data_IF_253062867558
#
_entry.id   IF_253062867558
#
_cell.length_a   1.000
_cell.length_b   1.000
_cell.length_c   1.000
_cell.angle_alpha   90.00
_cell.angle_beta   90.00
_cell.angle_gamma   90.00
#
_symmetry.space_group_name_H-M   'P 1'
#
loop_
_entity.id
_entity.type
_entity.pdbx_description
1 polymer ?
#
# COMPACT_ATOMS: atom_id res chain seq x y z
N UNK A 1 38.09 30.93 -23.49
CA UNK A 1 36.93 29.49 -23.35
C UNK A 1 35.86 29.18 -22.30
N UNK A 2 35.87 29.71 -20.97
CA UNK A 2 34.67 29.38 -20.08
C UNK A 2 33.59 30.40 -20.66
N UNK A 3 33.71 31.47 -20.75
CA UNK A 3 32.80 32.57 -21.09
C UNK A 3 31.90 32.36 -22.46
N UNK A 4 32.34 31.38 -23.19
CA UNK A 4 31.80 30.88 -24.57
C UNK A 4 30.94 29.86 -24.82
N UNK A 5 31.78 28.78 -23.42
CA UNK A 5 30.99 27.69 -23.37
C UNK A 5 29.74 28.12 -22.68
N UNK A 6 29.98 28.94 -21.17
CA UNK A 6 28.82 29.66 -20.67
C UNK A 6 27.65 29.97 -21.60
N UNK A 7 27.85 31.03 -22.66
CA UNK A 7 27.22 31.42 -23.75
C UNK A 7 26.24 30.81 -24.44
N UNK A 8 27.02 29.80 -25.15
CA UNK A 8 26.68 28.41 -25.53
C UNK A 8 25.34 27.88 -24.99
N UNK A 9 25.71 27.35 -23.71
CA UNK A 9 24.91 26.65 -22.80
C UNK A 9 23.94 27.82 -22.42
N UNK A 10 23.58 29.08 -22.26
CA UNK A 10 23.07 29.98 -22.02
C UNK A 10 21.97 30.40 -23.13
N UNK A 11 22.37 29.91 -24.49
CA UNK A 11 21.63 30.12 -25.80
C UNK A 11 20.79 29.08 -26.24
N UNK A 12 21.62 27.80 -25.83
CA UNK A 12 20.67 26.61 -26.23
C UNK A 12 19.86 26.30 -24.98
N UNK A 13 19.72 27.54 -23.65
CA UNK A 13 18.65 27.20 -22.76
C UNK A 13 17.60 28.24 -22.92
N UNK A 14 18.02 29.42 -23.50
CA UNK A 14 17.17 30.76 -24.05
C UNK A 14 16.36 30.74 -25.16
N UNK A 15 16.70 29.52 -26.71
CA UNK A 15 15.92 29.44 -27.62
C UNK A 15 15.21 27.86 -28.08
N UNK A 16 15.00 27.26 -27.53
CA UNK A 16 14.70 25.89 -27.79
C UNK A 16 13.62 25.80 -28.93
N UNK A 17 13.91 25.19 -29.83
CA UNK A 17 12.84 25.46 -30.88
C UNK A 17 12.67 23.90 -30.62
N UNK A 18 11.09 23.44 -31.07
CA UNK A 18 10.69 22.46 -31.15
C UNK A 18 11.28 21.89 -31.90
N UNK A 19 11.66 20.56 -32.28
CA UNK A 19 12.49 20.02 -33.51
C UNK A 19 11.22 18.61 -33.97
N UNK A 20 10.67 18.87 -35.26
CA UNK A 20 9.69 17.79 -35.02
C UNK A 20 9.92 16.72 -35.64
N UNK A 21 10.29 15.30 -34.96
CA UNK A 21 10.62 14.09 -34.88
C UNK A 21 9.55 13.43 -34.67
N UNK A 22 9.70 12.00 -35.12
CA UNK A 22 8.10 10.74 -35.21
C UNK A 22 7.15 11.79 -35.29
N UNK A 23 6.41 12.47 -35.58
CA UNK A 23 5.53 13.53 -35.83
C UNK A 23 5.06 14.31 -34.04
N UNK A 24 5.81 14.10 -33.27
CA UNK A 24 5.77 14.78 -32.12
C UNK A 24 7.11 15.75 -31.91
N UNK A 25 5.77 16.35 -31.17
CA UNK A 25 6.77 18.02 -30.46
C UNK A 25 7.65 17.75 -29.44
N UNK A 26 9.11 17.69 -29.52
CA UNK A 26 9.75 17.63 -28.53
C UNK A 26 11.08 18.04 -28.38
N UNK A 27 11.30 18.49 -27.30
CA UNK A 27 12.87 18.97 -26.66
C UNK A 27 12.83 18.21 -25.66
N UNK A 28 14.52 17.60 -25.79
CA UNK A 28 14.83 17.50 -24.83
C UNK A 28 16.47 17.53 -23.92
N UNK A 29 16.39 18.29 -23.11
CA UNK A 29 17.28 19.06 -21.73
C UNK A 29 17.90 18.31 -20.81
N UNK A 30 17.68 16.97 -20.41
CA UNK A 30 17.64 16.43 -19.44
C UNK A 30 18.60 16.03 -18.73
N UNK A 31 18.95 16.27 -17.38
CA UNK A 31 17.68 15.97 -16.68
C UNK A 31 17.09 17.30 -16.06
N UNK A 32 17.37 18.79 -16.61
CA UNK A 32 16.98 20.19 -16.70
C UNK A 32 15.59 20.15 -16.66
N UNK A 33 15.52 19.75 -18.37
CA UNK A 33 14.07 20.02 -18.62
C UNK A 33 13.68 19.15 -20.10
N UNK A 34 12.50 18.41 -20.07
CA UNK A 34 12.64 17.58 -20.85
C UNK A 34 10.92 17.77 -21.38
N UNK A 35 10.22 17.71 -22.40
CA UNK A 35 8.89 17.94 -23.17
C UNK A 35 8.69 17.16 -24.30
N UNK A 36 7.60 16.48 -24.39
CA UNK A 36 6.93 15.86 -25.20
C UNK A 36 5.95 15.81 -25.83
N UNK A 37 5.28 15.89 -26.80
CA UNK A 37 4.10 16.00 -27.38
C UNK A 37 3.48 15.50 -28.03
N UNK A 38 2.69 14.17 -28.25
CA UNK A 38 2.56 13.37 -29.36
C UNK A 38 1.28 14.03 -29.90
N UNK A 39 0.96 14.24 -31.00
CA UNK A 39 -0.42 15.21 -31.41
C UNK A 39 -1.80 14.11 -31.77
N UNK A 40 -0.88 13.01 -32.30
CA UNK A 40 -2.13 11.88 -32.82
C UNK A 40 -2.53 10.98 -31.56
N UNK A 41 -2.06 10.46 -30.63
CA UNK A 41 -2.55 10.23 -28.69
C UNK A 41 -2.95 10.98 -28.08
N UNK A 42 -2.87 12.15 -28.13
CA UNK A 42 -2.92 13.55 -27.19
C UNK A 42 -1.74 13.11 -25.70
N UNK A 43 -1.19 12.37 -25.77
CA UNK A 43 0.12 12.20 -24.94
C UNK A 43 0.61 13.65 -25.01
N UNK A 44 1.09 13.98 -23.52
CA UNK A 44 2.08 15.04 -23.49
C UNK A 44 2.68 14.60 -21.50
N UNK A 45 3.80 15.10 -22.07
CA UNK A 45 4.64 14.65 -20.64
C UNK A 45 5.92 15.70 -20.73
N UNK A 46 6.35 16.32 -19.15
CA UNK A 46 7.16 17.45 -19.04
C UNK A 46 7.89 16.80 -17.91
N UNK A 47 9.04 16.73 -17.64
CA UNK A 47 10.13 16.67 -16.57
C UNK A 47 11.19 17.86 -16.19
N UNK A 48 10.95 18.14 -15.07
CA UNK A 48 11.92 19.31 -15.32
C UNK A 48 12.56 18.83 -13.77
N UNK A 49 13.85 19.52 -14.02
CA UNK A 49 15.08 18.85 -12.86
C UNK A 49 14.46 17.66 -12.43
N UNK A 50 14.65 16.82 -13.38
CA UNK A 50 14.85 15.07 -13.02
C UNK A 50 13.54 14.22 -12.66
N UNK A 51 13.55 14.00 -11.63
CA UNK A 51 12.72 13.50 -10.65
C UNK A 51 11.83 14.84 -10.17
N UNK A 52 11.83 15.76 -9.95
CA UNK A 52 11.72 16.97 -8.65
C UNK A 52 10.15 17.07 -9.71
N UNK A 53 10.04 18.17 -10.69
CA UNK A 53 8.81 17.81 -11.51
C UNK A 53 8.53 17.05 -12.19
N UNK A 54 7.33 16.85 -12.61
CA UNK A 54 6.67 15.74 -13.35
C UNK A 54 5.36 16.13 -13.54
N UNK A 55 4.87 15.91 -15.06
CA UNK A 55 3.09 16.39 -15.45
C UNK A 55 3.35 15.74 -16.59
N UNK A 56 2.25 14.82 -16.70
CA UNK A 56 1.45 13.90 -17.98
C UNK A 56 0.03 14.69 -18.12
N UNK A 57 -0.50 14.38 -19.30
CA UNK A 57 -1.95 14.33 -19.74
C UNK A 57 -2.04 13.73 -21.11
N UNK A 58 -3.41 12.94 -21.19
CA UNK A 58 -3.56 11.54 -21.75
C UNK A 58 -5.04 12.06 -22.33
N UNK A 59 -5.67 11.32 -23.05
CA UNK A 59 -7.11 11.20 -23.29
C UNK A 59 -8.34 10.66 -21.70
N UNK A 60 -7.64 10.23 -21.26
CA UNK A 60 -8.22 9.27 -20.35
C UNK A 60 -7.73 9.61 -18.66
N UNK A 61 -6.21 10.26 -18.27
CA UNK A 61 -5.97 10.54 -17.35
C UNK A 61 -4.92 11.81 -17.37
N UNK A 62 -4.48 12.93 -16.09
CA UNK A 62 -3.65 13.98 -16.19
C UNK A 62 -3.28 13.83 -14.98
N UNK A 63 -2.22 14.56 -14.27
CA UNK A 63 -1.80 15.18 -13.48
C UNK A 63 -0.43 15.99 -13.43
N UNK A 64 0.09 15.87 -11.75
CA UNK A 64 1.19 16.26 -11.88
C UNK A 64 2.17 16.02 -10.37
N UNK A 65 3.55 15.73 -10.45
CA UNK A 65 4.43 15.61 -9.01
C UNK A 65 5.37 16.78 -8.73
N UNK A 66 5.39 17.49 -7.84
CA UNK A 66 6.43 17.90 -7.16
C UNK A 66 6.82 17.19 -6.17
N UNK A 67 7.78 16.42 -6.12
CA UNK A 67 8.18 15.35 -5.51
C UNK A 67 9.57 15.33 -4.57
N UNK A 68 9.81 15.15 -3.16
CA UNK A 68 8.20 14.41 -3.03
C UNK A 68 7.39 15.35 -2.21
N UNK A 69 7.27 16.87 -1.90
CA UNK A 69 6.46 17.21 -1.81
C UNK A 69 4.63 17.18 -2.17
N UNK A 70 4.37 17.18 -3.12
CA UNK A 70 2.96 16.62 -3.49
C UNK A 70 3.26 15.91 -4.65
N UNK A 71 1.47 15.26 -4.74
CA UNK A 71 1.40 15.03 -6.12
C UNK A 71 0.00 14.67 -5.91
N UNK A 72 -0.67 15.16 -7.87
CA UNK A 72 -2.07 14.93 -7.92
C UNK A 72 -2.48 14.31 -9.19
N UNK A 73 -3.21 13.10 -9.26
CA UNK A 73 -3.65 12.46 -10.43
C UNK A 73 -5.04 12.47 -10.43
N UNK A 74 -5.57 12.68 -11.91
CA UNK A 74 -6.86 12.32 -12.38
C UNK A 74 -7.25 11.16 -13.13
N UNK A 75 -7.48 10.26 -12.55
CA UNK A 75 -8.22 9.19 -13.24
C UNK A 75 -9.49 8.95 -13.55
N UNK A 76 -10.09 8.34 -14.46
CA UNK A 76 -11.35 8.42 -14.91
C UNK A 76 -12.07 8.17 -13.87
N UNK A 77 -12.02 7.10 -13.07
CA UNK A 77 -12.89 7.01 -11.53
C UNK A 77 -12.43 7.49 -10.27
N UNK A 78 -11.33 8.59 -10.20
CA UNK A 78 -10.28 8.31 -9.40
C UNK A 78 -9.36 9.63 -9.08
N UNK A 79 -10.06 10.38 -8.23
CA UNK A 79 -9.24 11.99 -7.97
C UNK A 79 -8.32 11.78 -7.04
N UNK A 80 -6.63 11.69 -7.11
CA UNK A 80 -5.61 11.20 -5.85
C UNK A 80 -4.92 12.60 -5.77
N UNK A 81 -4.56 12.79 -4.42
CA UNK A 81 -3.74 14.19 -4.16
C UNK A 81 -2.69 13.01 -2.96
N UNK A 82 -1.61 13.68 -2.83
CA UNK A 82 -0.81 13.52 -1.76
C UNK A 82 0.31 14.64 -1.50
N UNK A 83 0.61 14.40 -0.33
CA UNK A 83 1.19 15.50 0.54
C UNK A 83 2.51 14.77 1.24
N UNK A 84 3.44 15.15 1.25
CA UNK A 84 4.53 14.37 2.07
C UNK A 84 4.47 13.04 2.23
N UNK A 85 3.99 12.64 1.44
CA UNK A 85 3.56 11.15 1.17
C UNK A 85 4.49 10.14 2.40
N UNK A 86 4.24 9.06 3.54
CA UNK A 86 2.75 8.65 3.49
C UNK A 86 2.50 10.18 4.56
N UNK A 87 2.28 11.25 4.58
CA UNK A 87 2.13 11.90 5.95
C UNK A 87 0.51 12.43 5.33
N UNK A 88 0.09 12.68 4.12
CA UNK A 88 -0.86 13.14 3.55
C UNK A 88 -1.61 12.42 2.53
N UNK A 89 -2.70 12.05 2.54
CA UNK A 89 -3.47 11.61 1.14
C UNK A 89 -4.81 12.02 1.16
N UNK A 90 -4.93 12.49 -0.13
CA UNK A 90 -6.18 12.76 -0.40
C UNK A 90 -7.03 11.55 -1.48
N UNK A 91 -7.93 10.84 -1.27
CA UNK A 91 -8.02 10.43 -2.51
C UNK A 91 -10.67 10.52 -2.54
N UNK A 92 -10.64 10.77 -3.83
CA UNK A 92 -11.95 10.50 -4.27
C UNK A 92 -12.35 9.95 -5.43
N UNK A 93 -13.33 9.04 -4.91
CA UNK A 93 -13.95 8.04 -6.08
C UNK A 93 -15.69 8.52 -5.70
N UNK A 94 -16.16 8.27 -6.94
CA UNK A 94 -18.03 8.33 -7.30
C UNK A 94 -18.51 8.21 -5.29
N UNK A 95 -18.28 7.15 -5.17
CA UNK A 95 -18.71 6.88 -3.72
C UNK A 95 -18.01 7.27 -2.48
N UNK A 96 -17.05 7.63 -1.73
CA UNK A 96 -16.50 8.04 -0.79
C UNK A 96 -15.20 9.15 -1.32
N UNK A 97 -15.19 9.99 -0.08
CA UNK A 97 -14.33 10.63 -0.19
C UNK A 97 -13.17 10.81 1.32
N UNK A 98 -12.01 10.76 1.35
CA UNK A 98 -11.12 10.68 2.35
C UNK A 98 -10.35 11.53 2.15
N UNK A 99 -9.72 11.98 3.09
CA UNK A 99 -8.58 12.85 3.68
C UNK A 99 -7.55 12.34 4.76
N UNK A 100 -6.24 11.99 4.54
CA UNK A 100 -5.82 11.90 5.56
C UNK A 100 -4.27 12.52 5.94
N UNK A 101 -4.65 12.88 6.61
CA UNK A 101 -2.68 13.74 7.31
C UNK A 101 -2.56 13.08 8.51
N UNK A 102 -1.56 11.98 8.81
CA UNK A 102 -1.57 11.00 10.04
C UNK A 102 -0.14 12.59 11.21
N UNK A 103 -0.21 12.34 12.06
CA UNK A 103 -1.23 11.89 12.60
C UNK A 103 -2.76 13.46 12.64
N UNK A 104 -2.09 13.97 12.14
CA UNK A 104 -3.45 15.18 12.75
C UNK A 104 -4.50 15.46 12.37
N UNK A 105 -4.68 14.65 10.93
CA UNK A 105 -6.21 15.36 10.70
C UNK A 105 -6.79 13.99 9.64
N UNK A 106 -7.78 13.50 9.96
CA UNK A 106 -8.66 12.67 9.01
C UNK A 106 -9.86 12.64 8.85
N UNK A 107 -10.42 12.52 8.08
CA UNK A 107 -11.99 12.82 7.52
C UNK A 107 -11.99 11.96 6.18
N UNK A 108 -13.42 10.97 6.68
CA UNK A 108 -13.60 9.81 6.16
C UNK A 108 -15.62 10.50 5.64
N UNK A 109 -15.53 10.27 4.44
CA UNK A 109 -16.99 11.18 4.15
C UNK A 109 -17.88 9.59 3.07
N UNK A 110 -18.58 8.86 3.58
CA UNK A 110 -19.07 7.91 3.02
C UNK A 110 -20.63 8.77 2.08
N UNK A 111 -20.72 8.30 0.90
CA UNK A 111 -21.91 8.63 0.22
C UNK A 111 -22.88 7.76 -0.34
N UNK A 112 -22.82 7.00 0.52
CA UNK A 112 -23.62 5.29 -0.33
C UNK A 112 -25.15 5.50 0.99
N UNK A 113 -26.63 5.59 0.51
CA UNK A 113 -27.26 4.81 1.08
C UNK A 113 -27.75 5.46 2.30
N UNK A 114 -27.91 6.60 2.65
CA UNK A 114 -27.54 6.95 4.55
C UNK A 114 -28.43 8.31 4.00
N UNK A 115 -30.10 9.08 4.76
CA UNK A 115 -30.14 10.20 3.74
C UNK A 115 -29.36 11.67 5.13
N UNK A 116 -28.81 10.81 6.02
CA UNK A 116 -28.03 11.31 6.77
C UNK A 116 -26.36 11.01 7.03
N UNK A 117 -25.29 10.90 5.93
CA UNK A 117 -24.31 10.31 6.27
C UNK A 117 -23.32 10.66 7.76
N UNK A 118 -22.79 9.70 8.45
CA UNK A 118 -22.42 10.27 9.26
C UNK A 118 -20.85 10.94 9.45
N UNK A 119 -21.08 12.26 9.86
CA UNK A 119 -19.67 13.48 9.54
C UNK A 119 -18.86 13.40 10.72
N UNK A 120 -17.32 12.98 10.35
CA UNK A 120 -16.53 12.95 11.39
C UNK A 120 -15.06 13.61 11.02
N UNK A 121 -14.64 14.79 11.90
CA UNK A 121 -13.54 15.81 11.41
C UNK A 121 -12.71 15.58 13.02
N UNK A 122 -11.94 15.46 12.90
CA UNK A 122 -10.35 14.99 13.71
C UNK A 122 -9.15 15.98 13.64
N UNK A 123 -8.61 16.99 14.34
CA UNK A 123 -7.67 17.50 14.04
C UNK A 123 -6.89 17.59 15.89
N UNK A 124 -6.07 16.51 15.65
CA UNK A 124 -5.56 16.34 17.20
C UNK A 124 -5.15 17.61 17.81
N UNK A 125 -5.86 17.82 18.85
CA UNK A 125 -6.48 17.17 19.78
C UNK A 125 -7.83 17.22 19.94
N UNK A 126 -8.53 18.20 19.03
CA UNK A 126 -9.62 18.64 18.81
C UNK A 126 -10.58 17.63 17.67
N UNK A 127 -11.65 17.55 18.27
CA UNK A 127 -12.63 16.95 16.92
C UNK A 127 -14.29 17.06 17.04
N UNK A 128 -14.91 16.94 16.36
CA UNK A 128 -16.40 17.16 15.90
C UNK A 128 -17.15 16.56 14.90
N UNK A 129 -18.41 16.15 14.85
CA UNK A 129 -18.93 15.16 14.27
C UNK A 129 -20.55 15.02 14.52
N UNK A 130 -21.80 14.51 13.78
CA UNK A 130 -22.77 14.19 13.56
C UNK A 130 -22.74 12.63 13.49
N UNK A 131 -23.94 12.01 14.48
CA UNK A 131 -23.65 10.48 14.39
C UNK A 131 -24.65 10.29 13.09
N UNK A 132 -25.22 9.74 12.71
CA UNK A 132 -26.56 9.03 11.65
C UNK A 132 -27.69 9.80 12.18
N UNK A 133 -28.08 9.56 13.89
CA UNK A 133 -29.28 10.16 14.23
C UNK A 133 -29.51 11.83 14.17
N UNK A 134 -28.24 11.90 13.56
CA UNK A 134 -28.30 13.91 14.17
C UNK A 134 -27.81 14.65 15.20
N UNK A 135 -27.21 13.89 15.75
CA UNK A 135 -26.48 14.15 17.24
C UNK A 135 -25.20 14.38 16.88
N UNK A 136 -25.12 16.07 16.85
CA UNK A 136 -23.87 16.61 17.39
C UNK A 136 -22.77 16.60 18.57
N UNK A 137 -21.52 16.33 18.19
CA UNK A 137 -20.71 16.02 19.22
C UNK A 137 -19.88 16.60 18.97
N UNK A 138 -18.55 17.32 20.02
CA UNK A 138 -17.53 17.42 19.79
C UNK A 138 -16.52 17.12 21.22
N UNK A 139 -14.89 17.57 21.04
CA UNK A 139 -14.13 17.16 21.94
C UNK A 139 -12.95 18.01 21.58
N UNK A 140 -11.79 18.40 22.91
CA UNK A 140 -10.64 18.68 22.98
C UNK A 140 -9.44 17.50 24.39
N UNK A 141 -9.15 16.45 23.14
CA UNK A 141 -8.13 15.53 24.21
C UNK A 141 -7.34 16.01 25.13
N UNK A 142 -6.86 15.92 26.25
CA UNK A 142 -7.46 14.94 27.00
C UNK A 142 -8.30 15.61 28.02
N UNK A 143 -8.60 17.05 27.73
CA UNK A 143 -9.48 17.88 29.08
C UNK A 143 -11.08 17.10 28.84
N UNK A 144 -11.91 17.18 27.46
CA UNK A 144 -13.34 16.88 27.64
C UNK A 144 -13.28 16.51 25.96
N UNK A 145 -14.21 15.42 26.24
CA UNK A 145 -15.05 15.16 24.74
C UNK A 145 -16.42 14.64 25.01
N UNK A 146 -17.28 14.64 24.14
CA UNK A 146 -18.45 13.42 24.04
C UNK A 146 -18.22 13.14 22.71
N UNK A 147 -19.04 11.88 22.25
CA UNK A 147 -18.76 11.17 20.99
C UNK A 147 -20.07 10.26 20.94
N UNK A 148 -20.62 10.15 19.89
CA UNK A 148 -22.04 9.16 19.74
C UNK A 148 -21.42 8.19 18.78
N UNK A 149 -22.12 6.98 19.05
CA UNK A 149 -22.02 5.71 18.12
C UNK A 149 -20.63 5.56 16.95
N UNK A 150 -19.66 5.49 18.42
CA UNK A 150 -18.08 5.22 18.56
C UNK A 150 -17.77 4.32 19.04
N UNK A 151 -16.73 3.45 18.36
CA UNK A 151 -16.12 2.60 19.32
C UNK A 151 -16.92 1.32 20.28
N UNK A 152 -17.62 0.82 19.22
CA UNK A 152 -18.74 0.23 19.39
C UNK A 152 -20.01 0.69 20.96
N UNK A 153 -19.42 2.03 21.01
CA UNK A 153 -20.78 2.26 21.93
C UNK A 153 -21.58 3.50 21.62
N UNK A 154 -22.82 3.59 21.69
CA UNK A 154 -23.83 4.48 21.68
C UNK A 154 -23.20 6.17 22.07
N UNK A 155 -22.53 6.17 23.72
CA UNK A 155 -22.19 7.02 23.98
C UNK A 155 -20.66 7.01 24.52
N UNK A 156 -19.23 8.18 24.32
CA UNK A 156 -18.37 8.50 24.89
C UNK A 156 -18.07 9.46 25.70
N UNK A 157 -17.82 9.97 26.87
CA UNK A 157 -17.53 11.31 27.64
C UNK A 157 -16.93 10.35 28.13
N UNK A 158 -15.13 11.94 27.77
CA UNK A 158 -14.26 11.77 28.42
C UNK A 158 -14.07 13.42 29.33
N UNK A 159 -13.93 13.59 30.64
CA UNK A 159 -13.41 14.82 31.21
C UNK A 159 -12.19 14.71 32.07
N UNK A 160 -11.32 15.27 31.72
CA UNK A 160 -9.86 15.16 31.83
C UNK A 160 -9.32 14.00 31.72
N UNK A 161 -9.52 13.13 30.57
CA UNK A 161 -8.93 12.01 30.68
C UNK A 161 -7.39 11.81 30.63
N UNK A 162 -6.70 11.22 31.63
CA UNK A 162 -7.45 9.34 32.28
C UNK A 162 -8.65 9.80 33.16
N UNK A 163 -8.99 11.08 34.35
CA UNK A 163 -9.66 10.92 35.21
C UNK A 163 -10.96 10.57 35.12
N UNK A 164 -11.70 10.75 34.03
CA UNK A 164 -12.79 10.71 33.97
C UNK A 164 -13.35 9.85 33.07
N UNK A 165 -14.13 9.10 32.80
CA UNK A 165 -14.49 8.57 31.19
C UNK A 165 -15.54 7.42 31.97
N UNK A 166 -17.14 8.07 30.66
CA UNK A 166 -18.45 7.38 30.65
C UNK A 166 -18.82 7.19 29.45
N UNK A 167 -18.63 5.68 29.72
CA UNK A 167 -19.42 5.29 27.96
C UNK A 167 -20.93 4.26 28.72
N UNK A 168 -21.83 4.71 27.03
CA UNK A 168 -23.17 3.74 27.15
C UNK A 168 -23.10 2.89 25.93
N UNK A 169 -23.89 1.64 26.26
CA UNK A 169 -23.71 0.64 25.32
C UNK A 169 -25.23 -0.28 25.95
N UNK A 170 -26.33 0.05 24.74
CA UNK A 170 -27.26 -0.77 24.98
C UNK A 170 -28.02 -0.70 26.26
N UNK A 171 -27.91 0.77 26.63
CA UNK A 171 -28.27 0.96 27.94
C UNK A 171 -27.52 1.15 29.49
N UNK A 172 -26.57 0.33 28.79
CA UNK A 172 -25.45 -0.43 30.02
C UNK A 172 -24.45 0.86 30.09
N UNK A 173 -24.08 1.26 31.67
CA UNK A 173 -23.67 2.66 31.49
C UNK A 173 -21.99 2.12 32.76
N UNK A 174 -20.90 2.53 31.62
CA UNK A 174 -19.93 2.12 32.34
C UNK A 174 -18.74 3.55 32.71
N UNK A 175 -18.80 3.59 33.98
CA UNK A 175 -17.77 4.73 34.48
C UNK A 175 -16.65 4.17 35.27
N UNK A 176 -15.32 4.74 34.66
CA UNK A 176 -14.34 4.48 34.91
C UNK A 176 -13.64 6.01 35.13
N UNK A 177 -12.84 5.68 36.64
CA UNK A 177 -12.04 6.57 37.05
C UNK A 177 -10.69 6.52 37.00
N UNK A 178 -9.48 7.44 36.66
CA UNK A 178 -8.12 7.21 36.70
C UNK A 178 -7.90 5.93 35.98
N UNK A 179 -8.65 5.81 34.41
CA UNK A 179 -8.28 4.86 33.55
C UNK A 179 -6.50 4.49 33.90
N UNK A 180 -6.32 3.16 33.98
CA UNK A 180 -7.14 1.99 33.71
C UNK A 180 -7.77 1.47 35.06
N UNK A 181 -7.21 2.12 36.45
CA UNK A 181 -7.85 1.38 37.90
C UNK A 181 -8.62 0.94 38.15
N UNK A 182 -10.10 2.04 38.03
CA UNK A 182 -11.20 2.19 38.82
C UNK A 182 -12.23 2.09 37.50
N UNK A 183 -13.01 0.66 37.22
CA UNK A 183 -14.08 0.59 36.53
C UNK A 183 -15.27 0.57 37.47
N UNK A 184 -16.51 0.97 36.89
CA UNK A 184 -17.87 0.47 37.69
C UNK A 184 -18.87 0.35 36.16
N UNK A 185 -19.54 -0.62 35.92
CA UNK A 185 -20.33 -1.25 34.48
C UNK A 185 -21.92 -1.44 35.83
N UNK A 186 -22.59 -0.99 35.26
CA UNK A 186 -24.10 -0.34 35.62
C UNK A 186 -25.66 -0.39 34.84
N UNK A 187 -25.77 -1.78 34.76
CA UNK A 187 -26.95 -1.30 33.21
C UNK A 187 -28.46 -2.56 33.70
N UNK A 188 -29.42 -2.57 32.77
CA UNK A 188 -30.14 -3.81 32.47
C UNK A 188 -29.47 -5.07 32.12
N UNK A 189 -28.68 -5.35 31.52
CA UNK A 189 -28.42 -6.44 31.71
C UNK A 189 -26.39 -6.48 31.95
N UNK A 190 -25.57 -5.45 32.11
CA UNK A 190 -24.21 -5.89 32.39
C UNK A 190 -24.57 -5.33 33.62
N UNK A 191 -23.10 -6.05 34.62
CA UNK A 191 -22.85 -5.60 36.06
C UNK A 191 -21.43 -5.67 36.03
N UNK A 192 -20.68 -5.24 36.58
CA UNK A 192 -19.16 -5.07 36.63
C UNK A 192 -18.33 -3.89 37.59
N UNK A 193 -17.23 -4.06 37.93
CA UNK A 193 -16.37 -3.69 38.56
C UNK A 193 -14.99 -4.00 38.53
N UNK A 194 -14.12 -3.20 38.47
CA UNK A 194 -12.76 -3.16 38.19
C UNK A 194 -11.83 -1.95 39.32
N UNK A 195 -10.78 -2.93 39.76
CA UNK A 195 -10.03 -2.43 40.89
C UNK A 195 -8.59 -2.91 39.89
N UNK A 196 -8.09 -2.62 39.19
CA UNK A 196 -6.89 -3.10 38.04
C UNK A 196 -5.58 -2.22 38.86
N UNK A 197 -4.40 -3.08 39.16
CA UNK A 197 -4.00 -4.32 38.47
C UNK A 197 -4.97 -5.11 39.48
N UNK A 198 -5.82 -5.23 40.64
CA UNK A 198 -5.83 -6.29 41.83
C UNK A 198 -7.21 -7.60 41.66
N UNK A 199 -7.78 -6.89 40.81
CA UNK A 199 -9.22 -7.31 40.60
C UNK A 199 -10.15 -7.02 39.89
N UNK A 200 -11.21 -7.53 39.30
CA UNK A 200 -12.03 -7.07 38.13
C UNK A 200 -13.29 -8.30 38.22
N UNK A 201 -14.19 -7.85 37.92
CA UNK A 201 -15.35 -8.93 37.25
C UNK A 201 -16.42 -8.38 36.49
N UNK A 202 -16.59 -8.55 35.32
CA UNK A 202 -17.81 -8.30 34.70
C UNK A 202 -18.68 -9.74 34.33
N UNK A 203 -20.14 -9.21 34.20
CA UNK A 203 -21.03 -10.10 33.64
C UNK A 203 -22.14 -9.42 33.09
N UNK A 204 -22.48 -10.19 31.71
CA UNK A 204 -23.42 -9.76 30.79
C UNK A 204 -24.58 -10.98 30.91
N UNK A 205 -25.95 -10.72 31.40
CA UNK A 205 -26.65 -11.53 31.22
C UNK A 205 -26.82 -12.58 29.86
N UNK A 206 -26.90 -13.82 30.00
CA UNK A 206 -26.75 -14.61 29.17
C UNK A 206 -25.93 -14.90 28.20
N UNK A 207 -24.84 -13.68 28.51
CA UNK A 207 -23.68 -13.55 27.58
C UNK A 207 -22.72 -14.41 27.63
N UNK A 208 -21.90 -13.37 29.12
CA UNK A 208 -20.39 -13.88 29.26
C UNK A 208 -20.55 -13.86 30.80
N UNK A 209 -19.53 -14.37 31.51
CA UNK A 209 -19.29 -13.54 32.81
C UNK A 209 -17.45 -13.97 33.12
N UNK A 210 -17.02 -13.03 33.06
CA UNK A 210 -15.56 -12.48 33.47
C UNK A 210 -14.69 -11.83 34.42
N UNK A 211 -14.17 -12.94 35.00
CA UNK A 211 -12.77 -12.18 36.23
C UNK A 211 -11.62 -12.36 36.31
N UNK A 212 -10.99 -11.67 36.53
CA UNK A 212 -9.78 -11.45 37.72
C UNK A 212 -9.07 -11.11 38.67
N UNK A 213 -7.50 -12.29 38.84
CA UNK A 213 -7.16 -11.57 40.25
C UNK A 213 -5.77 -11.50 39.73
N UNK A 214 -5.30 -10.36 39.96
CA UNK A 214 -3.73 -9.74 40.12
C UNK A 214 -3.47 -10.06 38.87
N UNK A 215 -4.17 -9.08 38.09
CA UNK A 215 -3.37 -9.11 36.60
C UNK A 215 -2.05 -9.25 36.45
N UNK A 216 -0.91 -9.46 35.40
CA UNK A 216 -1.93 -10.68 34.83
C UNK A 216 -2.10 -12.54 34.75
N UNK A 217 -2.20 -12.76 36.28
CA UNK A 217 -1.78 -13.84 36.43
C UNK A 217 -3.24 -14.57 36.04
N UNK A 218 -3.99 -14.15 37.08
CA UNK A 218 -5.44 -15.00 37.09
C UNK A 218 -6.44 -14.45 36.40
N UNK A 219 -6.94 -15.52 35.36
CA UNK A 219 -8.01 -14.87 34.88
C UNK A 219 -8.89 -16.13 34.61
N UNK A 220 -10.33 -15.72 34.91
CA UNK A 220 -11.68 -17.06 34.74
C UNK A 220 -12.70 -16.21 33.70
N UNK A 221 -12.79 -17.02 33.18
CA UNK A 221 -13.80 -16.79 31.83
C UNK A 221 -14.78 -17.55 31.26
N UNK A 222 -16.20 -16.95 31.37
CA UNK A 222 -16.98 -17.95 31.10
C UNK A 222 -18.09 -17.28 29.73
N UNK A 223 -18.27 -17.39 28.72
CA UNK A 223 -18.50 -16.96 27.69
C UNK A 223 -19.96 -17.74 26.88
N UNK A 224 -21.22 -17.47 25.83
CA UNK A 224 -21.63 -17.74 25.17
C UNK A 224 -23.19 -19.07 26.22
N UNK A 225 -22.93 -18.41 27.24
CA UNK A 225 -23.79 -18.55 28.70
C UNK A 225 -25.15 -18.91 27.99
N UNK A 226 -25.89 -18.62 26.59
CA UNK A 226 -26.82 -18.60 26.12
C UNK A 226 -26.99 -20.21 25.47
N UNK A 227 -25.64 -20.90 25.35
CA UNK A 227 -25.53 -22.13 24.59
C UNK A 227 -25.24 -23.39 25.95
N UNK A 228 -26.02 -24.50 25.62
CA UNK A 228 -26.01 -25.41 26.29
C UNK A 228 -24.37 -25.98 26.80
N UNK A 229 -23.53 -25.78 25.94
CA UNK A 229 -22.35 -26.16 26.46
C UNK A 229 -21.76 -24.49 26.62
N UNK A 230 -21.05 -23.87 27.67
CA UNK A 230 -20.48 -22.78 27.52
C UNK A 230 -19.07 -22.48 27.30
N UNK A 231 -18.45 -21.62 27.01
CA UNK A 231 -17.14 -21.51 26.97
C UNK A 231 -16.60 -21.10 27.74
N UNK A 232 -15.54 -22.04 28.32
CA UNK A 232 -14.71 -21.86 29.65
C UNK A 232 -13.47 -20.91 29.60
N UNK A 233 -12.54 -20.53 30.02
CA UNK A 233 -11.05 -20.09 30.20
C UNK A 233 -10.55 -19.65 31.44
N UNK A 234 -9.78 -20.52 31.74
CA UNK A 234 -9.06 -20.81 33.18
C UNK A 234 -7.68 -20.39 33.15
N UNK A 235 -6.61 -18.98 33.13
CA UNK A 235 -5.76 -18.71 33.21
C UNK A 235 -4.68 -18.04 33.87
N UNK A 236 -3.59 -19.41 34.23
CA UNK A 236 -2.68 -18.84 35.66
C UNK A 236 -1.33 -18.65 34.68
N UNK A 237 -1.81 -17.30 34.48
CA UNK A 237 -0.02 -16.86 33.63
C UNK A 237 1.41 -17.19 34.47
N UNK A 238 2.07 -17.37 33.44
CA UNK A 238 2.45 -17.62 32.55
C UNK A 238 2.64 -18.91 32.32
N UNK A 239 2.33 -19.46 33.39
CA UNK A 239 2.31 -21.42 33.93
C UNK A 239 1.04 -22.29 32.99
N UNK A 240 -0.32 -21.92 33.04
CA UNK A 240 -1.16 -22.88 32.37
C UNK A 240 -2.19 -21.65 31.87
N UNK A 241 -2.63 -22.09 30.89
CA UNK A 241 -3.73 -21.74 30.25
C UNK A 241 -4.84 -23.07 29.70
N UNK A 242 -5.86 -22.53 30.45
CA UNK A 242 -7.04 -23.53 28.95
C UNK A 242 -8.26 -22.81 28.69
N UNK A 243 -8.44 -23.47 27.96
CA UNK A 243 -9.97 -23.24 26.96
C UNK A 243 -10.76 -24.41 26.21
N UNK A 244 -11.57 -23.95 26.99
CA UNK A 244 -12.66 -25.11 26.31
C UNK A 244 -13.85 -24.72 25.81
N UNK A 245 -14.15 -24.87 24.74
CA UNK A 245 -15.83 -24.73 24.06
C UNK A 245 -16.41 -25.94 23.81
N UNK A 246 -17.86 -25.59 22.66
CA UNK A 246 -18.39 -26.97 22.73
C UNK A 246 -17.61 -27.87 21.74
N UNK A 247 -17.03 -27.13 20.81
CA UNK A 247 -16.14 -28.17 19.75
C UNK A 247 -14.76 -27.97 19.60
N UNK A 248 -14.06 -27.03 21.11
CA UNK A 248 -12.20 -26.92 20.88
C UNK A 248 -11.56 -27.13 22.03
N UNK A 249 -10.95 -27.62 22.44
CA UNK A 249 -9.96 -27.73 23.63
C UNK A 249 -8.75 -27.13 23.29
N UNK A 250 -8.18 -25.75 23.73
CA UNK A 250 -6.80 -25.89 24.13
C UNK A 250 -6.15 -25.72 25.31
N UNK A 251 -4.85 -26.50 25.34
CA UNK A 251 -3.92 -26.23 26.43
C UNK A 251 -2.57 -25.73 26.79
N UNK A 252 -2.27 -24.59 27.22
CA UNK A 252 -1.12 -24.08 26.96
C UNK A 252 -0.48 -24.39 28.30
N UNK A 253 0.84 -24.64 28.59
CA UNK A 253 2.17 -25.18 29.44
C UNK A 253 2.86 -23.59 29.38
N UNK A 254 3.65 -23.01 30.48
CA UNK A 254 4.50 -22.40 30.21
C UNK A 254 4.58 -21.43 29.34
N UNK A 255 3.62 -20.45 28.85
CA UNK A 255 3.07 -19.86 27.45
C UNK A 255 4.42 -19.22 26.90
N UNK A 256 5.13 -19.23 26.31
CA UNK A 256 4.39 -19.27 24.68
C UNK A 256 4.74 -21.07 24.43
N UNK A 257 5.61 -21.60 25.27
CA UNK A 257 5.99 -23.10 24.69
C UNK A 257 5.87 -24.02 24.24
N UNK A 258 4.62 -24.47 25.49
CA UNK A 258 3.84 -25.70 24.52
C UNK A 258 2.54 -25.43 24.89
N UNK A 259 1.92 -25.44 23.63
CA UNK A 259 0.41 -25.54 23.32
C UNK A 259 0.62 -26.80 22.28
N UNK A 260 -1.77 -27.11 22.96
CA UNK A 260 -1.72 -28.21 22.64
C UNK A 260 -3.34 -27.74 22.12
N UNK A 261 -3.80 -27.72 20.95
CA UNK A 261 -5.40 -27.20 20.28
C UNK A 261 -5.79 -28.26 19.87
N UNK A 262 -7.11 -28.64 20.10
CA UNK A 262 -7.71 -29.64 19.34
C UNK A 262 -9.35 -29.66 19.13
N UNK A 263 -9.21 -29.59 17.90
CA UNK A 263 -10.84 -29.62 17.22
C UNK A 263 -11.23 -30.85 16.94
N UNK A 264 -12.96 -30.74 17.87
CA UNK A 264 -13.41 -31.70 18.06
C UNK A 264 -14.31 -32.39 16.90
N UNK A 265 -14.89 -31.14 16.54
CA UNK A 265 -15.44 -31.27 15.36
C UNK A 265 -15.27 -32.16 13.99
N UNK A 266 -14.31 -31.28 13.46
CA UNK A 266 -13.12 -31.70 12.37
C UNK A 266 -12.15 -32.53 12.87
N UNK A 267 -11.93 -33.19 14.40
CA UNK A 267 -10.91 -34.00 14.23
C UNK A 267 -9.23 -33.91 14.52
N UNK A 268 -9.23 -32.41 14.01
CA UNK A 268 -7.92 -31.39 13.90
C UNK A 268 -7.28 -31.33 15.03
N UNK A 269 -6.08 -31.65 14.94
CA UNK A 269 -5.50 -31.54 16.26
C UNK A 269 -3.27 -30.40 16.54
N UNK A 270 -3.36 -29.91 16.83
CA UNK A 270 -1.77 -29.10 16.76
C UNK A 270 -1.43 -29.20 17.93
N UNK A 271 0.11 -29.11 17.86
CA UNK A 271 1.25 -29.41 19.01
C UNK A 271 2.50 -28.60 18.38
N UNK A 272 2.52 -27.57 19.43
CA UNK A 272 3.52 -27.01 19.39
C UNK A 272 4.67 -26.65 20.78
N UNK A 273 5.89 -27.21 20.39
CA UNK A 273 6.45 -27.86 21.69
C UNK A 273 7.80 -28.03 21.37
N UNK A 274 8.47 -27.20 21.46
CA UNK A 274 8.39 -25.49 21.96
C UNK A 274 8.33 -24.91 20.80
N UNK A 275 7.14 -23.70 20.82
CA UNK A 275 7.11 -22.73 20.21
C UNK A 275 8.25 -22.10 20.25
N UNK A 276 8.80 -21.20 18.89
CA UNK A 276 8.09 -21.71 17.54
C UNK A 276 8.83 -22.67 16.94
N UNK A 277 9.88 -23.46 17.65
CA UNK A 277 11.07 -24.50 17.07
C UNK A 277 10.40 -25.50 16.05
N UNK A 278 9.10 -26.05 17.15
CA UNK A 278 8.36 -27.15 16.23
C UNK A 278 6.84 -27.53 16.95
N UNK A 279 6.22 -27.18 15.63
CA UNK A 279 4.84 -27.41 15.11
C UNK A 279 4.77 -28.94 14.68
N UNK A 280 3.93 -29.81 14.81
CA UNK A 280 3.11 -30.59 14.65
C UNK A 280 1.60 -30.59 14.75
N UNK A 281 0.94 -30.60 13.20
CA UNK A 281 -0.44 -30.45 13.15
C UNK A 281 -1.09 -31.45 12.14
N UNK A 282 -2.12 -32.14 12.16
CA UNK A 282 -2.94 -32.89 11.91
C UNK A 282 -3.95 -33.06 11.75
N UNK A 283 -5.08 -33.02 10.68
CA UNK A 283 -6.42 -33.10 10.14
C UNK A 283 -6.57 -33.26 8.95
N UNK A 284 -8.07 -33.74 8.80
CA UNK A 284 -8.77 -33.68 7.37
C UNK A 284 -8.09 -32.17 5.87
N UNK A 285 -8.74 -31.73 6.89
CA UNK A 285 -8.70 -30.39 5.79
C UNK A 285 -7.16 -29.52 5.85
N UNK A 286 -6.23 -29.86 7.17
CA UNK A 286 -4.78 -29.67 7.17
C UNK A 286 -4.07 -30.43 7.97
N UNK A 287 -2.72 -30.26 7.13
CA UNK A 287 -1.49 -30.64 8.30
C UNK A 287 -0.32 -29.68 8.19
N UNK A 288 0.60 -29.30 9.13
CA UNK A 288 1.32 -28.74 9.51
C UNK A 288 2.66 -29.69 10.33
N UNK A 289 3.76 -29.71 9.90
CA UNK A 289 5.17 -30.19 10.11
C UNK A 289 6.07 -29.03 10.15
N UNK A 290 6.87 -28.26 11.35
CA UNK A 290 7.41 -27.53 11.12
C UNK A 290 8.48 -27.32 12.13
N UNK A 291 9.85 -27.30 11.64
CA UNK A 291 10.96 -27.03 12.26
C UNK A 291 11.98 -25.98 11.97
N UNK A 292 11.16 -24.39 13.21
CA UNK A 292 11.95 -23.51 12.99
C UNK A 292 13.27 -23.18 12.73
N UNK A 293 13.81 -22.40 12.51
CA UNK A 293 13.82 -21.93 11.34
C UNK A 293 14.45 -22.73 10.06
N UNK A 294 14.80 -23.85 9.81
CA UNK A 294 15.27 -25.13 9.85
C UNK A 294 14.41 -25.07 8.22
N UNK A 295 13.26 -25.98 8.42
CA UNK A 295 12.30 -26.34 7.69
C UNK A 295 10.57 -26.40 8.25
N UNK A 296 9.94 -26.07 7.33
CA UNK A 296 8.61 -26.01 7.38
C UNK A 296 7.77 -26.53 5.78
N UNK A 297 6.69 -26.81 6.12
CA UNK A 297 5.63 -27.51 5.35
C UNK A 297 4.03 -26.92 6.09
N UNK A 298 3.31 -26.88 5.22
CA UNK A 298 2.30 -26.64 5.91
C UNK A 298 0.81 -26.69 4.72
N UNK A 299 -0.03 -27.67 4.77
CA UNK A 299 -0.74 -28.29 3.52
C UNK A 299 -2.09 -27.87 3.89
N UNK A 300 -2.80 -27.47 2.80
CA UNK A 300 -4.52 -27.07 2.87
C UNK A 300 -4.96 -27.77 1.80
N UNK A 301 -6.41 -28.23 1.70
CA UNK A 301 -7.22 -28.46 0.36
C UNK A 301 -6.79 -27.14 -0.60
N UNK A 302 -6.76 -26.42 -0.54
CA UNK A 302 -6.56 -24.63 -1.41
C UNK A 302 -5.09 -24.60 -1.23
N UNK A 303 -3.86 -24.70 -0.72
CA UNK A 303 -2.93 -24.15 -0.14
C UNK A 303 -1.60 -24.78 0.30
N UNK A 304 -0.65 -24.85 -0.05
CA UNK A 304 0.32 -24.83 0.29
C UNK A 304 1.20 -23.89 0.48
N UNK A 305 2.13 -24.44 2.08
CA UNK A 305 3.52 -23.34 2.30
C UNK A 305 4.71 -23.97 2.49
N UNK A 306 5.96 -24.02 2.09
CA UNK A 306 7.34 -24.06 2.47
C UNK A 306 7.86 -23.17 2.60
N UNK A 307 9.23 -23.46 4.00
CA UNK A 307 10.43 -22.62 4.24
C UNK A 307 11.61 -23.45 3.90
N UNK A 308 12.41 -22.91 4.04
CA UNK A 308 13.95 -23.41 3.78
C UNK A 308 14.97 -22.73 4.76
N UNK A 309 15.35 -22.98 5.43
CA UNK A 309 16.25 -21.96 6.54
C UNK A 309 15.54 -20.56 6.32
N UNK A 310 14.41 -20.86 7.19
CA UNK A 310 14.02 -19.41 6.99
C UNK A 310 14.80 -18.03 8.11
N UNK A 311 14.97 -16.90 7.65
CA UNK A 311 13.94 -16.15 6.09
C UNK A 311 14.33 -16.47 4.93
N UNK A 312 15.39 -17.07 4.73
CA UNK A 312 16.39 -17.39 3.29
C UNK A 312 15.36 -17.53 2.23
N UNK A 313 14.22 -18.97 2.25
CA UNK A 313 13.69 -19.29 1.20
C UNK A 313 12.02 -18.98 2.01
N UNK A 314 11.40 -18.63 1.57
CA UNK A 314 9.64 -19.32 1.41
C UNK A 314 9.17 -19.61 0.39
N UNK A 315 8.27 -20.38 -0.22
CA UNK A 315 6.87 -20.75 -0.91
C UNK A 315 5.99 -20.65 -0.14
N UNK A 316 4.93 -19.92 -1.01
CA UNK A 316 3.27 -20.24 -0.69
C UNK A 316 2.55 -20.02 -2.31
N UNK A 317 2.05 -21.03 -2.06
CA UNK A 317 1.07 -21.15 -3.23
C UNK A 317 -0.46 -21.42 -2.66
N UNK A 318 -1.70 -20.81 -2.91
CA UNK A 318 -2.90 -21.10 -2.87
C UNK A 318 -3.76 -21.11 -4.22
N UNK A 319 -4.81 -21.99 -4.47
CA UNK A 319 -5.30 -22.12 -5.61
C UNK A 319 -7.40 -22.03 -5.25
N UNK A 320 -8.26 -21.54 -5.38
CA UNK A 320 -9.31 -21.00 -4.95
C UNK A 320 -10.46 -21.18 -6.32
N UNK A 321 -11.37 -21.18 -5.55
CA UNK A 321 -12.56 -20.52 -7.47
C UNK A 321 -12.18 -19.16 -7.86
N UNK A 322 -11.39 -18.47 -7.39
CA UNK A 322 -11.05 -17.15 -8.07
C UNK A 322 -10.04 -17.54 -8.95
N UNK A 323 -9.38 -18.86 -8.48
CA UNK A 323 -8.06 -18.46 -9.38
C UNK A 323 -6.82 -18.83 -8.26
N UNK A 324 -5.38 -18.38 -9.13
CA UNK A 324 -4.56 -18.79 -8.12
C UNK A 324 -3.09 -17.64 -8.02
N UNK A 325 -2.57 -18.12 -7.59
CA UNK A 325 -1.17 -17.19 -6.93
C UNK A 325 -0.44 -17.95 -5.98
N UNK A 326 0.86 -17.57 -6.94
CA UNK A 326 2.27 -18.31 -6.56
C UNK A 326 3.43 -17.54 -5.97
N UNK A 327 3.33 -17.20 -4.84
CA UNK A 327 4.87 -16.26 -4.31
C UNK A 327 6.02 -17.48 -3.77
N UNK A 328 7.08 -17.16 -4.46
CA UNK A 328 8.44 -17.37 -3.87
C UNK A 328 9.54 -16.17 -3.18
N UNK A 329 9.57 -16.19 -1.79
CA UNK A 329 10.70 -14.78 -1.58
C UNK A 329 11.80 -15.67 -1.32
N UNK A 330 13.05 -15.15 -1.62
CA UNK A 330 14.38 -15.10 -1.05
C UNK A 330 14.81 -14.60 -0.60
N UNK A 331 15.86 -14.36 0.23
CA UNK A 331 16.49 -13.16 0.81
C UNK A 331 15.90 -12.30 1.69
N UNK A 332 14.80 -12.41 2.28
CA UNK A 332 13.57 -11.98 2.80
C UNK A 332 12.67 -10.96 1.94
N UNK A 333 13.03 -9.99 1.15
CA UNK A 333 12.83 -9.01 0.20
C UNK A 333 12.73 -9.01 -0.71
N UNK A 334 13.40 -10.46 -1.61
CA UNK A 334 13.22 -10.80 -2.86
C UNK A 334 12.22 -11.39 -3.23
N UNK A 335 11.44 -11.45 -4.63
CA UNK A 335 10.00 -11.73 -4.34
C UNK A 335 9.77 -12.05 -5.62
N UNK A 336 9.25 -12.93 -5.95
CA UNK A 336 8.65 -13.84 -7.40
C UNK A 336 7.13 -14.01 -6.89
N UNK A 337 6.26 -13.22 -7.63
CA UNK A 337 4.95 -13.01 -7.67
C UNK A 337 4.28 -13.64 -9.17
N UNK A 338 3.52 -14.66 -9.37
CA UNK A 338 2.78 -15.03 -10.45
C UNK A 338 1.08 -15.37 -9.84
N UNK A 339 0.16 -14.99 -10.51
CA UNK A 339 -0.83 -14.82 -10.87
C UNK A 339 -1.82 -15.37 -11.80
N UNK A 340 -3.04 -16.05 -12.04
CA UNK A 340 -3.92 -16.50 -12.55
C UNK A 340 -5.64 -16.41 -12.31
N UNK A 341 -6.25 -16.32 -13.58
CA UNK A 341 -7.52 -16.19 -12.97
C UNK A 341 -8.78 -17.41 -13.13
N UNK A 342 -9.54 -17.90 -12.73
CA UNK A 342 -10.54 -19.01 -12.73
C UNK A 342 -10.94 -19.82 -13.79
N UNK A 343 -10.33 -19.55 -15.04
CA UNK A 343 -10.03 -19.94 -16.17
C UNK A 343 -8.52 -20.42 -16.51
N UNK A 344 -7.50 -20.06 -15.46
CA UNK A 344 -6.24 -20.49 -15.52
C UNK A 344 -5.39 -19.53 -16.45
N UNK A 345 -5.69 -18.14 -16.96
CA UNK A 345 -5.58 -16.96 -17.62
C UNK A 345 -4.43 -16.53 -17.07
N UNK A 346 -3.45 -15.77 -17.59
CA UNK A 346 -2.55 -14.99 -16.85
C UNK A 346 -2.63 -13.76 -16.40
N UNK A 347 -2.84 -13.18 -15.46
CA UNK A 347 -3.04 -12.31 -14.79
C UNK A 347 -2.16 -11.18 -14.60
N UNK A 348 -0.73 -11.48 -13.66
CA UNK A 348 0.24 -10.75 -13.27
C UNK A 348 1.41 -11.47 -12.99
N UNK A 349 2.66 -10.99 -13.61
CA UNK A 349 4.13 -11.68 -13.21
C UNK A 349 4.80 -10.89 -12.18
N UNK A 350 5.50 -10.23 -10.89
CA UNK A 350 6.14 -9.87 -10.34
C UNK A 350 7.34 -10.08 -9.89
N UNK A 351 8.04 -9.48 -10.04
CA UNK A 351 10.12 -10.19 -9.90
C UNK A 351 10.68 -8.87 -9.32
N UNK A 352 10.82 -9.37 -7.74
CA UNK A 352 11.71 -8.19 -7.19
C UNK A 352 12.88 -8.90 -6.52
N UNK A 353 14.21 -8.62 -6.89
CA UNK A 353 15.38 -8.89 -6.73
C UNK A 353 15.79 -7.65 -5.65
N UNK A 354 15.47 -7.36 -4.58
CA UNK A 354 16.22 -6.23 -3.83
C UNK A 354 17.15 -6.54 -3.44
N UNK A 355 18.15 -4.93 -3.07
CA UNK A 355 17.53 -4.10 -3.78
C UNK A 355 18.17 -3.45 -4.93
N UNK A 356 18.13 -4.71 -6.33
CA UNK A 356 18.36 -4.91 -7.23
C UNK A 356 17.43 -4.01 -8.60
N UNK A 357 16.39 -4.77 -8.77
CA UNK A 357 15.39 -4.48 -9.52
C UNK A 357 14.11 -5.28 -9.50
N UNK A 358 12.97 -4.52 -10.02
CA UNK A 358 12.10 -4.80 -9.89
C UNK A 358 11.28 -4.78 -11.56
N UNK A 359 10.78 -5.81 -11.87
CA UNK A 359 10.24 -6.63 -12.65
C UNK A 359 8.48 -6.86 -12.81
N UNK A 360 7.83 -5.92 -13.62
CA UNK A 360 5.93 -6.89 -13.56
C UNK A 360 5.83 -6.53 -15.04
N UNK A 361 5.37 -7.48 -15.41
CA UNK A 361 3.91 -7.87 -16.59
C UNK A 361 2.76 -8.16 -15.91
N UNK A 362 1.61 -7.47 -16.29
CA UNK A 362 0.46 -7.49 -16.48
C UNK A 362 -0.34 -7.78 -17.55
N UNK A 363 -1.21 -8.66 -17.85
CA UNK A 363 -2.42 -9.28 -18.39
C UNK A 363 -2.57 -8.18 -20.20
N UNK A 364 -2.81 -7.10 -19.48
CA UNK A 364 -3.16 -6.14 -20.37
C UNK A 364 -1.98 -5.32 -20.90
N UNK A 365 -1.09 -6.33 -21.13
CA UNK A 365 0.25 -6.39 -21.86
C UNK A 365 0.93 -4.93 -21.46
N UNK A 366 1.36 -4.18 -20.08
CA UNK A 366 1.84 -3.46 -19.79
C UNK A 366 2.98 -4.28 -19.00
N UNK A 367 4.40 -3.71 -19.13
CA UNK A 367 5.26 -4.33 -18.33
C UNK A 367 6.46 -3.26 -18.26
N UNK A 368 7.17 -3.32 -17.09
CA UNK A 368 8.24 -2.05 -16.78
C UNK A 368 9.41 -3.15 -15.91
N UNK A 369 10.19 -2.72 -15.67
CA UNK A 369 11.26 -2.64 -15.43
C UNK A 369 12.04 -1.34 -14.53
N UNK A 370 12.28 -1.72 -13.57
CA UNK A 370 13.47 -0.40 -12.58
C UNK A 370 14.35 -1.01 -11.71
N UNK A 371 15.23 0.10 -12.07
CA UNK A 371 16.43 -0.53 -11.30
C UNK A 371 16.96 1.11 -10.63
N UNK A 372 17.60 0.79 -9.73
CA UNK A 372 17.41 0.04 -7.99
C UNK A 372 16.11 0.23 -8.14
N UNK A 373 15.68 -0.92 -7.49
CA UNK A 373 14.37 -1.15 -6.86
C UNK A 373 14.83 -1.01 -4.88
N UNK A 374 15.12 0.33 -4.48
CA UNK A 374 15.54 0.54 -3.33
C UNK A 374 14.15 0.05 -2.11
N UNK A 375 12.28 -0.22 -2.40
CA UNK A 375 11.46 -0.33 -1.72
C UNK A 375 11.18 -2.22 -1.59
N UNK A 376 11.07 -2.93 -0.34
CA UNK A 376 10.81 -3.89 -0.24
C UNK A 376 9.59 -4.08 -0.55
N UNK A 377 8.68 -3.63 -0.95
CA UNK A 377 7.43 -3.41 -0.60
C UNK A 377 6.34 -2.49 -2.17
N UNK A 378 4.93 -2.69 -1.97
CA UNK A 378 4.75 -2.48 -3.42
C UNK A 378 3.78 -1.51 -2.24
N UNK A 379 3.87 0.06 -2.86
CA UNK A 379 2.95 0.89 -2.59
C UNK A 379 3.59 2.05 -3.64
N UNK A 380 1.90 2.04 -4.26
CA UNK A 380 1.96 3.31 -5.02
C UNK A 380 2.34 4.90 -4.98
N UNK A 381 2.08 4.74 -3.75
CA UNK A 381 2.75 6.44 -2.86
C UNK A 381 3.80 6.64 -2.96
N UNK A 382 4.65 5.70 -2.16
CA UNK A 382 6.47 5.53 -2.85
C UNK A 382 6.66 5.49 -3.49
N UNK A 383 6.24 4.53 -4.57
CA UNK A 383 6.92 4.23 -6.05
C UNK A 383 6.35 5.76 -6.84
N UNK A 384 5.44 6.44 -6.33
CA UNK A 384 5.30 7.43 -7.05
C UNK A 384 5.93 8.94 -6.85
N UNK A 385 6.06 8.89 -5.26
CA UNK A 385 6.93 10.18 -4.80
C UNK A 385 8.34 10.47 -4.41
N UNK A 386 8.40 8.98 -4.03
CA UNK A 386 9.85 8.72 -3.95
C UNK A 386 11.09 7.80 -4.94
N UNK A 387 10.15 6.71 -5.74
CA UNK A 387 10.73 5.78 -6.67
C UNK A 387 11.40 6.57 -7.68
N UNK A 388 11.06 7.48 -8.58
CA UNK A 388 11.89 8.50 -9.04
C UNK A 388 13.05 9.04 -8.43
N UNK A 389 13.28 9.62 -7.57
CA UNK A 389 14.73 10.26 -6.81
C UNK A 389 15.85 8.51 -6.94
N UNK A 390 15.27 7.81 -6.86
CA UNK A 390 16.28 6.43 -6.69
C UNK A 390 16.10 5.91 -8.64
N UNK A 391 15.57 5.74 -9.13
CA UNK A 391 15.44 4.83 -10.72
C UNK A 391 16.50 5.51 -11.25
N UNK A 392 17.33 4.86 -11.47
CA UNK A 392 18.47 5.00 -12.40
C UNK A 392 18.39 4.47 -13.69
N UNK A 393 17.39 3.06 -13.61
CA UNK A 393 16.70 2.68 -15.29
C UNK A 393 15.51 2.51 -14.72
N UNK A 394 14.79 3.07 -16.09
CA UNK A 394 13.46 2.57 -16.20
C UNK A 394 12.99 1.97 -17.48
N UNK A 395 12.50 0.60 -17.62
CA UNK A 395 11.67 0.48 -18.94
C UNK A 395 10.69 0.30 -18.97
N UNK A 396 9.44 0.66 -19.66
CA UNK A 396 8.08 0.77 -19.54
C UNK A 396 8.12 0.09 -21.05
N UNK A 397 6.97 -0.86 -21.16
CA UNK A 397 6.41 -1.32 -22.51
C UNK A 397 5.08 -1.14 -22.78
N UNK A 398 4.33 -0.51 -23.42
CA UNK A 398 2.49 -0.49 -23.25
C UNK A 398 2.32 -1.44 -24.36
N UNK A 399 0.63 -2.02 -24.29
CA UNK A 399 0.14 -2.75 -24.69
C UNK A 399 -0.10 -2.78 -26.33
N UNK A 400 0.93 -1.19 -26.86
CA UNK A 400 0.62 -0.83 -28.45
C UNK A 400 1.83 -1.20 -29.22
N UNK A 401 2.84 -1.53 -28.39
CA UNK A 401 3.88 -2.16 -28.72
C UNK A 401 5.03 -1.09 -28.38
N UNK A 402 4.67 0.00 -28.05
CA UNK A 402 5.45 1.39 -27.95
C UNK A 402 6.40 0.48 -26.14
N UNK A 403 7.97 1.01 -26.63
CA UNK A 403 8.59 1.29 -25.59
C UNK A 403 9.41 2.67 -25.20
N UNK A 404 9.62 2.65 -24.14
CA UNK A 404 10.66 3.51 -23.29
C UNK A 404 11.48 3.47 -22.60
N UNK A 405 12.44 3.59 -22.34
CA UNK A 405 13.90 3.38 -21.57
C UNK A 405 14.41 4.43 -21.47
N UNK A 406 14.71 4.76 -19.72
CA UNK A 406 15.17 6.27 -19.45
C UNK A 406 16.20 5.79 -18.62
N UNK A 407 17.55 6.53 -18.51
CA UNK A 407 18.63 6.12 -17.81
C UNK A 407 19.08 7.36 -17.68
N UNK A 408 19.49 7.37 -15.98
CA UNK A 408 20.14 8.39 -15.31
C UNK A 408 19.04 10.16 -15.39
N UNK A 409 17.69 9.64 -14.95
CA UNK A 409 16.51 10.64 -15.07
C UNK A 409 16.43 10.82 -16.82
N UNK A 410 16.67 10.78 -17.68
CA UNK A 410 16.62 10.81 -18.51
C UNK A 410 17.94 11.01 -19.60
N UNK A 411 19.01 11.32 -19.55
CA UNK A 411 20.19 11.66 -19.73
C UNK A 411 20.25 11.22 -21.36
N UNK A 412 20.27 10.00 -21.25
CA UNK A 412 20.13 8.86 -22.12
C UNK A 412 18.40 8.11 -22.48
N UNK A 413 17.74 8.42 -23.47
CA UNK A 413 16.43 7.71 -23.57
C UNK A 413 16.20 7.03 -24.74
N UNK A 414 15.73 6.13 -24.61
CA UNK A 414 15.53 5.31 -25.83
C UNK A 414 13.90 4.92 -25.94
N UNK A 415 13.45 5.35 -27.04
CA UNK A 415 12.48 4.93 -27.97
C UNK A 415 12.00 4.32 -28.54
N UNK A 416 10.86 3.31 -28.74
CA UNK A 416 10.78 2.62 -30.11
C UNK A 416 8.85 2.23 -30.40
N UNK A 417 9.04 2.59 -31.22
CA UNK A 417 7.64 1.64 -31.70
C UNK A 417 7.45 1.23 -33.07
N UNK A 418 6.06 0.70 -33.15
CA UNK A 418 6.20 0.37 -35.14
C UNK A 418 6.81 0.88 -35.84
N UNK A 419 7.83 0.28 -36.94
CA UNK A 419 8.35 0.97 -37.54
C UNK A 419 9.46 2.37 -37.54
N UNK A 420 9.92 2.75 -35.87
CA UNK A 420 10.33 3.96 -36.09
C UNK A 420 10.93 3.45 -34.37
N UNK A 421 12.23 4.42 -34.23
CA UNK A 421 13.26 4.32 -33.01
C UNK A 421 14.19 5.53 -33.08
N UNK A 422 13.60 6.12 -31.20
CA UNK A 422 14.58 7.44 -31.49
C UNK A 422 15.46 7.00 -30.15
N UNK A 423 16.49 7.52 -30.40
CA UNK A 423 18.12 7.17 -28.89
C UNK A 423 18.60 8.48 -29.08
N UNK A 424 18.99 9.18 -27.82
CA UNK A 424 18.95 10.32 -27.29
C UNK A 424 19.83 10.53 -26.27
N UNK A 425 21.14 11.31 -26.42
CA UNK A 425 21.80 12.00 -25.36
C UNK A 425 21.44 12.93 -24.87
N UNK A 426 20.44 13.42 -23.80
CA UNK A 426 20.15 14.50 -23.71
C UNK A 426 20.09 15.79 -24.69
N UNK A 427 20.43 16.95 -24.82
CA UNK A 427 20.87 17.85 -26.08
C UNK A 427 21.83 17.84 -26.87
N UNK A 428 22.65 16.89 -26.36
CA UNK A 428 24.23 16.27 -26.79
C UNK A 428 24.04 16.05 -28.57
N UNK A 429 23.28 14.45 -28.35
CA UNK A 429 22.87 13.29 -29.65
C UNK A 429 21.30 13.30 -29.42
N UNK A 430 20.97 13.05 -30.98
CA UNK A 430 19.69 12.46 -31.49
C UNK A 430 19.85 11.85 -32.76
N UNK A 431 19.43 10.54 -32.53
CA UNK A 431 19.17 9.72 -33.18
C UNK A 431 17.74 8.83 -33.78
N UNK A 432 17.09 9.46 -35.21
CA UNK A 432 15.66 8.81 -35.40
C UNK A 432 16.12 8.04 -36.36
N UNK A 433 15.50 6.49 -36.23
CA UNK A 433 15.38 5.82 -37.11
C UNK A 433 13.93 5.26 -37.69
N UNK A 434 13.34 5.45 -39.00
CA UNK A 434 12.52 5.17 -39.86
C UNK A 434 12.45 4.36 -41.41
N UNK A 435 11.23 3.45 -41.94
CA UNK A 435 11.48 2.49 -42.56
C UNK A 435 11.94 3.14 -44.10
N UNK A 436 11.70 4.52 -44.34
CA UNK A 436 12.21 5.30 -45.60
C UNK A 436 12.79 6.40 -45.08
N UNK A 437 13.36 6.45 -43.82
CA UNK A 437 14.27 7.63 -43.61
C UNK A 437 14.90 7.42 -42.04
N UNK A 438 15.45 8.37 -41.76
CA UNK A 438 16.46 8.38 -40.76
C UNK A 438 16.74 9.72 -40.52
N UNK A 439 17.57 10.20 -39.38
CA UNK A 439 18.22 12.09 -39.00
C UNK A 439 18.77 11.46 -37.40
N UNK A 440 20.05 11.92 -37.98
CA UNK A 440 21.02 12.64 -36.57
C UNK A 440 20.95 14.32 -36.45
N UNK A 441 20.96 14.44 -35.38
CA UNK A 441 21.14 16.05 -34.58
C UNK A 441 22.14 15.87 -33.57
N UNK A 442 22.67 16.81 -33.88
CA UNK A 442 23.72 17.20 -32.55
C UNK A 442 22.89 18.42 -31.91
N UNK A 443 23.16 18.55 -30.68
CA UNK A 443 23.85 19.75 -29.80
C UNK A 443 21.99 20.57 -30.21
N UNK A 444 20.93 19.66 -30.17
CA UNK A 444 19.25 20.54 -30.05
C UNK A 444 19.14 20.54 -31.45
N UNK A 445 20.31 20.58 -32.91
CA UNK A 445 19.77 20.63 -33.72
C UNK A 445 20.64 21.51 -34.55
N UNK A 446 21.55 22.11 -33.57
CA UNK A 446 22.88 22.79 -34.26
C UNK A 446 23.30 22.33 -35.02
N UNK A 447 23.47 20.95 -35.25
CA UNK A 447 23.97 20.15 -36.84
C UNK A 447 22.86 19.21 -36.85
N UNK A 448 22.00 19.06 -38.14
CA UNK A 448 20.96 18.40 -38.32
C UNK A 448 21.32 17.31 -39.65
N UNK A 449 21.23 16.32 -40.14
CA UNK A 449 21.35 15.84 -40.92
C UNK A 449 19.88 14.46 -41.00
N UNK A 450 19.28 14.90 -41.66
CA UNK A 450 17.81 14.13 -42.19
C UNK A 450 17.82 13.63 -43.19
N UNK A 451 17.41 11.95 -43.75
CA UNK A 451 17.07 11.66 -45.08
C UNK A 451 15.46 11.43 -44.89
N UNK A 452 14.62 11.32 -46.10
CA UNK A 452 13.60 11.56 -45.84
C UNK A 452 12.81 11.20 -47.47
N UNK A 453 12.32 10.21 -47.45
CA UNK A 453 11.74 9.72 -49.04
C UNK A 453 12.93 9.62 -49.90
N UNK A 454 14.05 9.07 -49.63
CA UNK A 454 14.98 9.50 -50.66
C UNK A 454 15.98 10.94 -50.46
N UNK A 455 15.35 11.77 -49.98
CA UNK A 455 16.13 13.43 -49.99
C UNK A 455 17.00 13.53 -48.77
N UNK A 456 18.09 13.59 -48.95
CA UNK A 456 18.99 14.41 -47.70
C UNK A 456 18.52 16.17 -47.30
N UNK A 457 18.24 16.60 -46.26
CA UNK A 457 18.14 17.68 -45.08
C UNK A 457 19.41 18.11 -44.83
N UNK A 458 20.20 19.06 -44.88
CA UNK A 458 21.13 19.66 -43.99
C UNK A 458 21.06 20.89 -43.56
N UNK A 459 20.90 20.88 -42.17
CA UNK A 459 20.70 22.33 -41.59
C UNK A 459 21.94 22.49 -40.54
N UNK A 460 22.34 23.54 -41.05
CA UNK A 460 23.51 24.01 -39.90
C UNK A 460 23.32 25.71 -39.27
N UNK A 461 23.33 25.57 -37.90
CA UNK A 461 22.85 26.90 -37.01
C UNK A 461 21.48 27.36 -37.06
N UNK A 462 20.66 26.16 -37.09
CA UNK A 462 19.02 26.11 -37.23
C UNK A 462 18.52 26.29 -38.57
N UNK A 463 19.45 26.40 -39.66
CA UNK A 463 19.34 26.99 -40.84
C UNK A 463 19.28 26.33 -41.92
N UNK A 464 18.36 25.77 -42.83
CA UNK A 464 18.40 24.62 -43.87
C UNK A 464 19.18 25.10 -44.78
N UNK A 465 19.94 24.01 -45.12
CA UNK A 465 21.42 24.71 -46.46
C UNK A 465 20.90 23.96 -47.49
N UNK A 466 20.21 22.51 -47.91
CA UNK A 466 19.27 22.11 -48.82
C UNK A 466 18.73 20.81 -48.60
#
# INVERSE_FOLDING_TARGET
MRGVLLGLLAFLFLFPRFLWAGGLERINLSPFYFHQKNPETGVEETEILGPFWYSFRTREASGWALRPLASFWRLPQRKEFQFLYPLGRYWKSPDRHRFVLIPLFATDLDLEGEENPPRHRSYFPIFWGQDAKGRSYWGVFPFYGRMYSRAGKDEILFILWPLYTRSVDEGNITTTWLWPFFGKTEGPTEKGRRLWPLYGYYAREGEYEKSFFLWPFFFFERTDLYEKVPSERQMFFPFYIRERTANTRTTILLWPFFNRYQDLSTGYRQWDIPWPFFQYAEGPERSSRRLWPLIGRTETEESSSYFFLWPLYTYYFVEDETGGKEIRRFLLFSRFHRQWDDYGHFVRTSNRLWPLFRYERQASGLEYLYFPALFPFDDEGFERNWGPFFRLFEWIKDPRGYSRTKILWGIIRYESGPGWSLSELSFLLRLEKRPQGGGLSLLSGLFEIKKDRGRLHLKLFYLPVF
#
